data_IF_538983212660
#
_entry.id   IF_538983212660
#
_cell.length_a   1.000
_cell.length_b   1.000
_cell.length_c   1.000
_cell.angle_alpha   90.00
_cell.angle_beta   90.00
_cell.angle_gamma   90.00
#
_symmetry.space_group_name_H-M   'P 1'
#
loop_
_entity.id
_entity.type
_entity.pdbx_description
1 polymer ?
#
# COMPACT_ATOMS: atom_id res chain seq x y z
N UNK A 1 4.10 -11.36 4.83
CA UNK A 1 5.13 -12.25 4.44
C UNK A 1 5.29 -11.82 2.66
N UNK A 2 4.61 -12.83 1.96
CA UNK A 2 3.98 -13.45 0.84
C UNK A 2 3.36 -12.33 0.11
N UNK A 3 2.77 -11.76 0.46
CA UNK A 3 2.50 -11.15 -0.40
C UNK A 3 2.90 -9.78 -1.13
N UNK A 4 3.58 -9.47 -0.14
CA UNK A 4 4.86 -8.12 -0.18
C UNK A 4 5.43 -8.96 -1.26
N UNK A 5 6.36 -9.72 -0.58
CA UNK A 5 7.23 -10.56 -2.05
C UNK A 5 7.29 -10.05 -2.73
N UNK A 6 5.98 -11.10 -3.42
CA UNK A 6 5.10 -11.31 -4.68
C UNK A 6 5.15 -9.77 -5.75
N UNK A 7 4.22 -8.53 -4.75
CA UNK A 7 4.57 -7.32 -5.10
C UNK A 7 5.34 -6.67 -5.09
N UNK A 8 6.51 -6.84 -4.43
CA UNK A 8 7.88 -6.03 -4.65
C UNK A 8 8.50 -7.09 -6.23
N UNK A 9 8.74 -7.99 -5.94
CA UNK A 9 9.54 -8.33 -6.97
C UNK A 9 8.53 -8.43 -8.82
N UNK A 10 7.56 -8.14 -9.17
CA UNK A 10 6.83 -7.50 -9.56
C UNK A 10 7.39 -6.30 -10.27
N UNK A 11 7.86 -5.59 -9.49
CA UNK A 11 8.29 -4.26 -9.77
C UNK A 11 9.39 -3.92 -11.41
N UNK A 12 10.63 -4.91 -10.77
CA UNK A 12 11.55 -5.33 -11.67
C UNK A 12 11.24 -6.41 -12.97
N UNK A 13 10.38 -6.84 -12.66
CA UNK A 13 9.98 -7.92 -13.90
C UNK A 13 8.53 -6.96 -14.83
N UNK A 14 8.18 -5.83 -14.68
CA UNK A 14 7.46 -5.19 -15.89
C UNK A 14 8.11 -4.89 -16.88
N UNK A 15 9.11 -4.36 -17.06
CA UNK A 15 9.91 -4.17 -18.99
C UNK A 15 9.36 -5.91 -18.99
N UNK A 16 10.27 -7.18 -18.39
CA UNK A 16 9.98 -8.01 -19.38
C UNK A 16 8.67 -8.98 -19.80
N UNK A 17 7.09 -8.60 -18.52
CA UNK A 17 5.89 -8.13 -18.62
C UNK A 17 5.77 -7.88 -19.97
N UNK A 18 6.03 -6.56 -20.33
CA UNK A 18 5.71 -5.48 -21.35
C UNK A 18 6.41 -6.36 -23.02
N UNK A 19 7.38 -6.32 -22.81
CA UNK A 19 7.91 -7.32 -23.46
C UNK A 19 7.28 -8.75 -24.47
N UNK A 20 6.88 -9.60 -23.16
CA UNK A 20 6.01 -11.10 -23.57
C UNK A 20 4.63 -10.69 -24.26
N UNK A 21 3.79 -9.56 -23.41
CA UNK A 21 2.78 -10.02 -23.87
C UNK A 21 2.80 -8.27 -25.12
N UNK A 22 3.52 -7.76 -25.27
CA UNK A 22 3.98 -6.78 -26.70
C UNK A 22 3.16 -5.78 -26.45
N UNK A 23 3.26 -5.27 -25.00
CA UNK A 23 2.56 -4.07 -24.84
C UNK A 23 3.27 -3.31 -24.14
N UNK A 24 2.84 -1.89 -23.75
CA UNK A 24 3.26 -0.97 -23.32
C UNK A 24 3.53 -0.79 -21.78
N UNK A 25 4.80 0.15 -21.39
CA UNK A 25 5.03 0.14 -19.92
C UNK A 25 4.23 0.22 -19.41
N UNK A 26 3.21 1.60 -19.41
CA UNK A 26 2.08 1.90 -18.91
C UNK A 26 1.12 0.72 -18.68
N UNK A 27 0.97 -0.13 -19.86
CA UNK A 27 -0.22 -1.35 -19.45
C UNK A 27 0.36 -2.44 -18.64
N UNK A 28 1.88 -2.95 -18.77
CA UNK A 28 2.25 -3.50 -17.96
C UNK A 28 2.34 -2.65 -16.16
N UNK A 29 2.62 -2.06 -15.93
CA UNK A 29 2.26 -0.86 -14.76
C UNK A 29 0.73 -1.37 -14.21
N UNK A 30 0.01 -1.90 -14.58
CA UNK A 30 -1.15 -2.12 -13.97
C UNK A 30 -1.07 -3.61 -13.39
N UNK A 31 -0.30 -4.55 -13.78
CA UNK A 31 -0.05 -6.14 -12.86
C UNK A 31 0.47 -5.44 -11.82
N UNK A 32 0.87 -4.55 -10.93
CA UNK A 32 1.24 -3.38 -9.71
C UNK A 32 -0.31 -3.09 -9.26
N UNK A 33 -0.59 -2.40 -9.86
CA UNK A 33 -2.15 -1.37 -10.06
C UNK A 33 -3.12 -1.85 -9.84
N UNK A 34 -3.57 -3.18 -10.63
CA UNK A 34 -4.79 -4.13 -10.51
C UNK A 34 -4.51 -4.82 -9.10
N UNK A 35 -3.51 -5.56 -8.41
CA UNK A 35 -3.49 -5.99 -7.23
C UNK A 35 -3.89 -4.64 -6.15
N UNK A 36 -3.20 -3.78 -6.29
CA UNK A 36 -3.09 -2.55 -4.85
C UNK A 36 -4.52 -2.05 -4.95
N UNK A 37 -5.38 -1.30 -6.11
CA UNK A 37 -6.85 -1.44 -5.89
C UNK A 37 -7.68 -1.81 -5.35
N UNK A 38 -7.55 -3.67 -5.91
CA UNK A 38 -8.50 -4.24 -5.30
C UNK A 38 -7.87 -4.26 -3.63
N UNK A 39 -6.51 -4.49 -3.26
CA UNK A 39 -6.49 -4.49 -2.24
C UNK A 39 -6.82 -3.09 -1.35
N UNK A 40 -7.06 -1.94 -1.50
CA UNK A 40 -7.45 -1.09 -1.10
C UNK A 40 -9.17 -0.94 -0.89
N UNK A 41 -10.18 -1.34 -1.79
CA UNK A 41 -11.18 -1.55 -1.80
C UNK A 41 -11.28 -2.72 -0.50
N UNK A 42 -10.60 -4.34 -1.28
CA UNK A 42 -10.78 -4.93 0.11
C UNK A 42 -10.41 -5.05 1.32
N UNK A 43 -9.70 -3.49 1.54
CA UNK A 43 -9.26 -4.09 3.38
C UNK A 43 -10.14 -2.70 3.96
N UNK A 44 -11.36 -2.20 3.53
CA UNK A 44 -11.98 -1.93 4.21
C UNK A 44 -13.24 -3.04 4.52
N UNK A 45 -13.58 -4.24 3.39
CA UNK A 45 -14.52 -4.77 3.08
C UNK A 45 -13.96 -6.32 4.39
N UNK A 46 -13.43 -6.67 4.08
CA UNK A 46 -12.61 -7.73 4.72
C UNK A 46 -12.57 -7.33 6.24
N UNK A 47 -12.23 -5.87 6.29
CA UNK A 47 -12.00 -5.38 7.79
C UNK A 47 -13.96 -5.78 8.65
N UNK A 48 -15.12 -5.35 8.02
CA UNK A 48 -16.12 -5.51 8.33
C UNK A 48 -16.36 -6.44 8.14
N UNK A 49 -16.14 -7.81 7.28
CA UNK A 49 -16.56 -9.19 7.00
C UNK A 49 -16.21 -10.35 8.03
N UNK A 50 -14.42 -9.54 8.70
CA UNK A 50 -13.98 -10.20 9.87
C UNK A 50 -14.66 -10.12 11.22
N UNK A 51 -15.39 -8.47 11.06
CA UNK A 51 -16.13 -8.67 12.46
C UNK A 51 -17.98 -9.38 12.46
N UNK A 52 -18.13 -9.96 11.38
CA UNK A 52 -19.60 -10.49 11.08
C UNK A 52 -19.11 -12.48 11.15
N UNK A 53 -18.16 -12.64 10.39
CA UNK A 53 -18.09 -14.29 9.78
C UNK A 53 -16.43 -14.90 10.58
N UNK A 54 -15.97 -13.67 11.07
CA UNK A 54 -14.85 -13.89 12.00
C UNK A 54 -13.61 -14.31 11.58
N UNK A 55 -12.55 -13.35 11.97
CA UNK A 55 -11.68 -13.41 11.56
C UNK A 55 -10.49 -14.51 10.83
N UNK A 56 -10.62 -15.85 11.26
CA UNK A 56 -9.83 -16.74 11.01
C UNK A 56 -10.68 -17.12 9.58
N UNK A 57 -11.95 -16.86 9.50
CA UNK A 57 -12.61 -17.40 8.32
C UNK A 57 -12.04 -16.68 6.91
N UNK A 58 -11.92 -15.29 7.21
CA UNK A 58 -11.36 -14.16 6.28
C UNK A 58 -10.12 -14.41 5.83
N UNK A 59 -8.84 -14.53 6.95
CA UNK A 59 -7.97 -14.86 6.37
C UNK A 59 -7.63 -15.94 5.62
N UNK A 60 -8.82 -17.38 6.02
CA UNK A 60 -8.34 -18.29 5.49
C UNK A 60 -8.82 -17.74 3.71
N UNK A 61 -9.77 -16.92 4.01
CA UNK A 61 -10.54 -16.72 2.33
C UNK A 61 -9.34 -16.10 1.60
N UNK A 62 -9.13 -15.03 1.96
CA UNK A 62 -8.21 -14.15 1.31
C UNK A 62 -6.56 -14.82 0.80
N UNK A 63 -6.35 -15.79 1.76
CA UNK A 63 -5.01 -16.80 1.89
C UNK A 63 -5.27 -17.58 0.11
N UNK A 64 -6.64 -18.56 0.59
CA UNK A 64 -6.98 -19.44 -0.33
C UNK A 64 -6.82 -18.45 -2.03
N UNK A 65 -7.86 -17.47 -2.16
CA UNK A 65 -7.67 -16.26 -3.33
C UNK A 65 -6.33 -15.84 -3.88
N UNK A 66 -5.78 -15.36 -3.19
CA UNK A 66 -3.98 -15.60 -3.08
C UNK A 66 -2.91 -16.46 -3.93
N UNK A 67 -3.31 -17.45 -3.17
CA UNK A 67 -2.86 -19.07 -3.52
C UNK A 67 -3.15 -19.46 -4.95
N UNK A 68 -4.95 -19.24 -5.06
CA UNK A 68 -5.00 -19.45 -6.79
C UNK A 68 -4.77 -18.65 -7.33
N UNK A 69 -4.78 -17.15 -7.55
CA UNK A 69 -4.17 -16.38 -8.38
C UNK A 69 -2.95 -16.47 -8.52
N UNK A 70 -1.86 -17.26 -7.64
CA UNK A 70 -0.68 -17.49 -7.38
C UNK A 70 -0.41 -18.66 -8.44
N UNK A 71 -1.01 -19.69 -8.36
CA UNK A 71 -0.77 -21.02 -8.93
C UNK A 71 -1.08 -20.63 -10.90
N UNK A 72 -2.09 -19.93 -10.88
CA UNK A 72 -2.85 -19.69 -12.57
C UNK A 72 -2.27 -18.78 -12.77
N UNK A 73 -1.32 -17.79 -12.10
CA UNK A 73 -0.74 -16.48 -12.80
C UNK A 73 0.03 -16.74 -13.55
N UNK A 74 1.26 -17.70 -13.98
CA UNK A 74 2.81 -18.08 -14.93
C UNK A 74 1.79 -18.76 -15.95
N UNK A 75 0.40 -18.92 -16.00
CA UNK A 75 -0.43 -19.83 -17.19
C UNK A 75 -1.55 -18.30 -18.19
N UNK A 76 -1.22 -17.99 -17.50
CA UNK A 76 -2.21 -16.69 -18.42
C UNK A 76 -1.56 -15.77 -19.59
N UNK A 77 -2.56 -16.50 -20.53
CA UNK A 77 -2.21 -16.52 -22.17
C UNK A 77 -2.15 -15.28 -22.67
N UNK A 78 -3.07 -13.98 -21.55
CA UNK A 78 -2.94 -12.72 -22.24
C UNK A 78 -2.64 -11.94 -20.33
N UNK A 79 -2.60 -10.50 -21.37
CA UNK A 79 -2.21 -9.73 -20.23
C UNK A 79 -3.73 -9.11 -19.11
N UNK A 80 -5.07 -9.28 -19.72
CA UNK A 80 -5.74 -9.12 -18.88
C UNK A 80 -6.19 -10.86 -18.30
N UNK A 81 -5.96 -11.34 -18.48
CA UNK A 81 -5.97 -12.50 -17.97
C UNK A 81 -5.04 -12.55 -16.33
N UNK A 82 -3.75 -11.84 -16.64
CA UNK A 82 -2.81 -11.96 -15.94
C UNK A 82 -3.24 -10.91 -14.45
N UNK A 83 -4.22 -9.77 -15.60
CA UNK A 83 -4.31 -8.65 -14.70
C UNK A 83 -5.57 -9.05 -13.63
N UNK A 84 -6.35 -9.72 -13.92
CA UNK A 84 -7.48 -10.79 -13.08
C UNK A 84 -7.14 -11.42 -12.47
N UNK A 85 -6.49 -12.19 -12.36
CA UNK A 85 -5.47 -12.96 -11.46
C UNK A 85 -5.05 -12.15 -10.59
N UNK A 86 -4.40 -10.65 -10.71
CA UNK A 86 -3.43 -10.23 -9.95
C UNK A 86 -5.10 -8.93 -8.77
N UNK A 87 -6.09 -8.88 -9.57
CA UNK A 87 -7.47 -8.93 -8.77
C UNK A 87 -7.68 -10.00 -7.87
N UNK A 88 -7.22 -11.22 -8.31
CA UNK A 88 -7.64 -11.77 -7.09
C UNK A 88 -6.78 -12.07 -5.97
N UNK A 89 -5.34 -11.92 -6.29
CA UNK A 89 -4.14 -11.75 -5.75
C UNK A 89 -4.32 -10.64 -4.69
N UNK A 90 -5.12 -9.41 -4.75
CA UNK A 90 -5.75 -8.16 -4.39
C UNK A 90 -6.01 -8.05 -3.52
N UNK A 91 -7.14 -9.46 -3.02
CA UNK A 91 -7.94 -9.37 -1.95
C UNK A 91 -6.70 -9.89 -0.64
N UNK A 92 -5.81 -10.15 -0.79
CA UNK A 92 -4.56 -10.95 -0.15
C UNK A 92 -4.13 -9.67 0.99
N UNK A 93 -3.94 -7.95 -0.06
CA UNK A 93 -3.53 -7.06 0.42
C UNK A 93 -4.54 -6.31 2.18
N UNK A 94 -5.80 -6.85 2.00
CA UNK A 94 -6.41 -6.61 3.29
C UNK A 94 -6.03 -7.63 4.35
N UNK A 95 -4.87 -8.08 4.59
CA UNK A 95 -4.79 -9.50 5.69
C UNK A 95 -4.08 -8.47 6.76
N UNK A 96 -3.44 -7.02 7.02
CA UNK A 96 -2.88 -6.45 7.43
C UNK A 96 -3.98 -6.37 8.96
N UNK A 97 -5.11 -5.49 8.68
CA UNK A 97 -6.40 -5.38 9.41
C UNK A 97 -6.84 -6.68 10.55
N UNK A 98 -6.75 -7.43 9.53
CA UNK A 98 -7.02 -8.84 10.09
C UNK A 98 -6.43 -9.84 10.59
N UNK A 99 -5.02 -10.00 10.56
CA UNK A 99 -4.19 -10.82 11.45
C UNK A 99 -3.39 -9.73 12.63
N UNK A 100 -3.54 -8.51 12.82
CA UNK A 100 -4.05 -7.77 14.12
C UNK A 100 -4.58 -8.27 14.42
N UNK A 101 -6.09 -8.05 14.19
CA UNK A 101 -7.17 -8.41 15.29
C UNK A 101 -7.04 -10.14 15.34
N UNK A 102 -6.37 -10.84 14.96
CA UNK A 102 -6.02 -12.15 15.58
C UNK A 102 -5.17 -12.26 16.30
N UNK A 103 -4.05 -11.22 16.21
CA UNK A 103 -2.20 -11.18 17.27
C UNK A 103 -3.26 -10.54 18.57
N UNK A 104 -3.95 -9.57 18.43
CA UNK A 104 -4.12 -8.86 19.58
C UNK A 104 -5.57 -10.13 20.43
N UNK A 105 -6.27 -10.90 19.64
CA UNK A 105 -7.43 -11.89 20.34
C UNK A 105 -6.75 -13.00 21.07
N UNK A 106 -5.59 -13.38 20.14
CA UNK A 106 -4.69 -14.66 20.52
C UNK A 106 -3.81 -14.72 21.60
N UNK A 107 -2.99 -13.52 21.51
CA UNK A 107 -1.73 -13.65 22.23
C UNK A 107 -2.24 -12.56 23.46
N UNK A 108 -1.69 -13.11 24.48
CA UNK A 108 -1.97 -12.38 26.19
C UNK A 108 -1.24 -10.55 25.72
N UNK A 109 -2.22 -10.10 26.21
CA UNK A 109 -1.99 -8.54 26.37
C UNK A 109 -0.38 -8.10 26.74
N UNK A 110 -0.18 -8.90 27.93
CA UNK A 110 1.34 -8.28 27.92
C UNK A 110 2.39 -8.66 26.78
N UNK A 111 2.19 -9.82 26.00
CA UNK A 111 2.99 -10.07 24.50
C UNK A 111 2.50 -9.09 23.46
N UNK A 112 1.40 -8.47 22.98
CA UNK A 112 0.92 -7.84 21.89
C UNK A 112 1.66 -7.67 21.41
N UNK A 113 2.58 -6.56 22.06
CA UNK A 113 3.39 -5.53 21.48
C UNK A 113 4.68 -6.43 20.70
N UNK A 114 5.14 -7.47 21.27
CA UNK A 114 6.00 -8.49 20.90
C UNK A 114 5.27 -9.21 19.24
N UNK A 115 4.02 -9.96 19.28
CA UNK A 115 3.59 -10.33 18.60
C UNK A 115 3.41 -9.39 17.43
N UNK A 116 3.32 -8.55 17.22
CA UNK A 116 2.74 -6.70 16.42
C UNK A 116 4.24 -6.42 15.79
N UNK A 117 4.91 -6.39 16.52
CA UNK A 117 6.45 -6.28 16.18
C UNK A 117 7.00 -7.51 15.15
N UNK A 118 7.18 -8.44 15.62
CA UNK A 118 7.41 -10.04 14.81
C UNK A 118 6.62 -9.54 13.31
N UNK A 119 5.11 -9.58 13.06
CA UNK A 119 4.25 -9.18 12.18
C UNK A 119 5.02 -8.14 11.42
N UNK A 120 5.01 -6.87 12.19
CA UNK A 120 5.79 -5.75 11.05
C UNK A 120 7.28 -6.13 10.48
N UNK A 121 8.19 -6.94 10.72
CA UNK A 121 8.80 -7.30 10.91
C UNK A 121 9.08 -8.01 9.86
N UNK A 122 8.07 -9.13 9.70
CA UNK A 122 8.32 -10.08 8.68
C UNK A 122 7.84 -9.77 7.47
N UNK A 123 6.54 -8.57 7.63
CA UNK A 123 6.00 -7.69 6.63
C UNK A 123 6.92 -6.93 5.74
N UNK A 124 7.70 -6.10 6.64
CA UNK A 124 8.80 -5.76 5.70
C UNK A 124 9.93 -6.37 5.51
N UNK A 125 10.44 -7.80 6.20
CA UNK A 125 11.56 -8.64 5.33
C UNK A 125 10.59 -9.45 3.79
N UNK A 126 9.38 -9.17 3.76
CA UNK A 126 8.89 -9.76 2.37
C UNK A 126 9.40 -8.68 1.47
N UNK A 127 8.91 -7.89 1.43
CA UNK A 127 9.33 -5.87 0.54
C UNK A 127 10.78 -6.68 0.52
N UNK A 128 12.06 -6.61 1.60
CA UNK A 128 13.23 -6.90 0.94
C UNK A 128 13.46 -8.13 0.03
N UNK A 129 13.04 -9.11 0.52
CA UNK A 129 13.15 -10.16 -0.24
C UNK A 129 12.62 -9.94 -1.59
N UNK A 130 11.77 -9.39 -1.75
CA UNK A 130 10.90 -9.84 -3.24
C UNK A 130 12.12 -8.77 -3.88
N UNK A 131 12.01 -7.63 -3.53
CA UNK A 131 13.09 -6.58 -4.38
C UNK A 131 14.46 -6.95 -4.94
N UNK A 132 15.26 -8.07 -3.84
CA UNK A 132 16.54 -8.58 -3.66
C UNK A 132 16.38 -10.02 -4.81
N UNK A 133 15.25 -10.69 -4.54
CA UNK A 133 15.20 -12.08 -5.11
C UNK A 133 14.39 -12.33 -6.47
N UNK A 134 13.37 -11.43 -6.58
CA UNK A 134 12.64 -11.18 -7.61
C UNK A 134 13.19 -10.85 -8.72
N UNK A 135 14.27 -10.00 -8.68
CA UNK A 135 14.90 -9.35 -10.14
C UNK A 135 15.70 -10.61 -10.74
N UNK A 136 16.30 -11.68 -9.45
CA UNK A 136 17.22 -12.77 -9.35
C UNK A 136 16.38 -14.38 -10.26
N UNK A 137 15.18 -14.37 -9.75
CA UNK A 137 14.24 -15.45 -9.87
C UNK A 137 13.85 -15.18 -11.42
N UNK A 138 13.76 -13.89 -11.62
CA UNK A 138 13.09 -13.38 -13.28
C UNK A 138 14.06 -13.52 -14.01
N UNK A 139 15.26 -13.35 -13.79
CA UNK A 139 16.82 -13.60 -14.77
C UNK A 139 16.51 -15.42 -15.22
N UNK A 140 16.15 -16.00 -14.56
CA UNK A 140 15.60 -17.47 -14.80
C UNK A 140 14.62 -17.60 -15.78
N UNK A 141 14.04 -18.27 -15.23
CA UNK A 141 12.57 -18.65 -16.04
C UNK A 141 11.31 -17.80 -16.20
N UNK A 142 12.02 -16.59 -16.35
CA UNK A 142 11.26 -15.16 -16.60
C UNK A 142 10.48 -14.99 -15.65
N UNK A 143 9.17 -13.52 -15.53
CA UNK A 143 8.60 -13.10 -14.57
C UNK A 143 7.94 -13.82 -13.95
N UNK A 144 7.63 -15.10 -14.45
CA UNK A 144 7.02 -16.30 -14.08
C UNK A 144 7.59 -17.00 -12.80
N UNK A 145 8.61 -17.06 -12.96
CA UNK A 145 9.79 -17.27 -11.65
C UNK A 145 9.30 -17.52 -10.59
N UNK A 146 8.41 -16.12 -10.34
CA UNK A 146 8.31 -15.35 -8.78
C UNK A 146 7.22 -16.03 -8.22
N UNK A 147 6.12 -16.44 -9.50
CA UNK A 147 5.13 -17.09 -9.24
C UNK A 147 5.22 -18.28 -8.57
N UNK A 148 5.44 -19.15 -9.55
CA UNK A 148 6.40 -20.54 -9.28
C UNK A 148 7.09 -20.77 -7.88
N UNK A 149 8.10 -19.87 -7.38
CA UNK A 149 8.58 -19.82 -5.79
C UNK A 149 7.42 -19.76 -4.92
N UNK A 150 6.90 -18.81 -5.35
CA UNK A 150 5.46 -18.89 -4.10
C UNK A 150 4.35 -19.21 -4.13
N UNK A 151 4.15 -20.06 -4.96
CA UNK A 151 2.86 -21.21 -5.18
C UNK A 151 3.04 -22.18 -4.74
N UNK A 152 4.38 -22.88 -3.69
CA UNK A 152 4.21 -24.00 -2.61
C UNK A 152 4.54 -23.21 -1.64
N UNK A 153 5.11 -21.89 -1.09
CA UNK A 153 4.75 -21.49 0.00
C UNK A 153 3.29 -21.33 0.13
N UNK A 154 2.84 -20.67 -0.77
CA UNK A 154 1.18 -19.77 -0.36
C UNK A 154 0.60 -21.02 -0.29
N UNK A 155 0.24 -22.68 -0.54
CA UNK A 155 -0.51 -23.52 -0.27
C UNK A 155 0.39 -23.91 1.22
N UNK A 156 1.50 -23.91 1.67
CA UNK A 156 1.90 -24.72 2.97
C UNK A 156 1.43 -23.63 3.75
N UNK A 157 1.63 -22.45 3.68
CA UNK A 157 0.93 -20.99 4.44
C UNK A 157 -0.33 -21.48 4.82
N UNK A 158 -1.27 -21.38 3.91
CA UNK A 158 -2.69 -21.81 3.76
C UNK A 158 -2.85 -22.74 4.78
N UNK A 159 -2.34 -24.05 4.50
CA UNK A 159 -2.42 -25.21 5.17
C UNK A 159 -2.02 -25.00 6.70
N UNK A 160 -1.15 -24.03 7.17
CA UNK A 160 -0.45 -23.81 8.31
C UNK A 160 -1.14 -23.08 9.09
N UNK A 161 -2.03 -21.95 8.10
CA UNK A 161 -3.03 -21.22 9.37
C UNK A 161 -4.12 -21.58 9.12
N UNK A 162 -4.27 -22.50 8.33
CA UNK A 162 -5.79 -23.27 8.48
C UNK A 162 -5.28 -24.41 10.25
N UNK A 163 -4.40 -24.92 10.06
CA UNK A 163 -4.05 -26.23 11.19
C UNK A 163 -4.01 -25.30 12.68
N UNK A 164 -3.56 -24.26 12.72
CA UNK A 164 -2.51 -23.55 13.40
C UNK A 164 -3.53 -22.76 14.57
N UNK A 165 -4.12 -21.33 13.75
CA UNK A 165 -5.01 -20.70 13.63
C UNK A 165 -6.36 -20.84 14.45
N UNK A 166 -6.21 -20.66 15.73
CA UNK A 166 -8.17 -21.22 16.26
C UNK A 166 -9.07 -20.09 16.17
N UNK A 167 -10.38 -20.84 15.98
CA UNK A 167 -11.50 -19.99 15.75
C UNK A 167 -12.51 -19.47 16.76
N UNK A 168 -12.01 -20.06 17.93
CA UNK A 168 -13.37 -20.13 18.87
C UNK A 168 -13.03 -19.02 20.04
N UNK A 169 -12.04 -18.61 20.26
CA UNK A 169 -11.78 -17.43 21.54
C UNK A 169 -12.28 -16.40 21.19
N UNK A 170 -12.65 -15.79 20.12
CA UNK A 170 -13.19 -13.71 19.51
C UNK A 170 -14.48 -13.99 19.95
N UNK A 171 -15.19 -15.16 19.71
CA UNK A 171 -16.83 -15.49 19.86
C UNK A 171 -16.97 -15.58 21.71
N UNK A 172 -16.09 -15.90 22.44
CA UNK A 172 -16.31 -16.24 23.90
C UNK A 172 -16.13 -15.29 24.55
N UNK A 173 -14.81 -14.00 23.87
CA UNK A 173 -14.82 -13.24 24.92
C UNK A 173 -15.01 -12.19 24.64
N UNK A 174 -15.78 -12.06 22.95
CA UNK A 174 -16.77 -10.93 22.82
C UNK A 174 -18.50 -11.20 23.00
N UNK A 175 -18.87 -12.28 23.72
CA UNK A 175 -20.01 -12.84 24.08
C UNK A 175 -19.36 -12.72 25.73
N UNK A 176 -18.86 -12.42 26.32
CA UNK A 176 -17.94 -12.64 27.61
C UNK A 176 -18.24 -11.11 28.24
N UNK A 177 -17.12 -10.17 27.26
CA UNK A 177 -17.27 -8.75 27.56
C UNK A 177 -19.02 -8.07 27.24
N UNK A 178 -19.40 -8.76 26.24
CA UNK A 178 -20.97 -8.01 26.30
C UNK A 178 -21.63 -8.58 27.54
N UNK A 179 -21.66 -9.40 28.25
CA UNK A 179 -22.13 -9.96 29.27
C UNK A 179 -21.88 -9.15 30.55
N UNK A 180 -20.32 -8.70 30.77
CA UNK A 180 -19.88 -7.91 31.45
C UNK A 180 -20.13 -6.42 31.57
N UNK A 181 -20.89 -6.18 30.56
CA UNK A 181 -20.85 -4.67 29.78
C UNK A 181 -21.98 -4.72 30.17
N UNK A 182 -22.94 -5.18 30.05
CA UNK A 182 -24.78 -5.28 30.31
C UNK A 182 -24.89 -5.71 31.88
N UNK A 183 -24.64 -6.21 32.25
CA UNK A 183 -24.06 -6.30 33.86
C UNK A 183 -23.48 -4.64 34.54
N UNK A 184 -23.32 -4.04 34.09
CA UNK A 184 -22.78 -2.70 34.50
C UNK A 184 -22.98 -1.44 33.70
N UNK A 185 -24.14 -1.64 32.73
CA UNK A 185 -24.85 -0.77 32.01
C UNK A 185 -25.94 -0.71 31.56
N UNK A 186 -27.05 0.50 32.18
CA UNK A 186 -28.26 0.05 31.76
C UNK A 186 -29.38 0.95 30.73
N UNK A 187 -28.13 0.58 29.15
CA UNK A 187 -28.25 0.87 27.92
C UNK A 187 -28.25 -0.08 27.19
N UNK A 188 -29.11 -0.45 26.64
CA UNK A 188 -29.30 -1.53 25.79
C UNK A 188 -28.86 -1.63 24.51
N UNK A 189 -27.07 -1.42 24.47
CA UNK A 189 -26.64 -1.70 22.86
C UNK A 189 -26.53 -3.09 22.31
N UNK A 190 -27.79 -2.64 21.40
CA UNK A 190 -28.07 -3.80 20.69
C UNK A 190 -27.49 -3.42 19.64
N UNK A 191 -26.42 -4.55 19.73
CA UNK A 191 -25.21 -4.92 18.54
C UNK A 191 -26.45 -4.47 17.02
N UNK A 192 -26.08 -3.62 16.25
CA UNK A 192 -26.77 -3.28 15.27
C UNK A 192 -26.14 -4.15 14.01
N UNK A 193 -26.42 -4.46 13.89
CA UNK A 193 -26.30 -5.91 12.61
C UNK A 193 -25.99 -5.17 11.08
N UNK A 194 -24.49 -4.92 11.43
CA UNK A 194 -24.05 -4.14 10.33
C UNK A 194 -23.97 -4.93 8.81
N UNK A 195 -24.55 -3.86 8.04
CA UNK A 195 -25.02 -4.69 6.87
C UNK A 195 -23.74 -4.15 5.76
N UNK A 196 -23.09 -4.41 4.68
CA UNK A 196 -22.62 -4.37 3.63
C UNK A 196 -22.96 -3.36 2.74
N UNK A 197 -22.34 -2.38 2.42
CA UNK A 197 -22.56 -1.51 1.79
C UNK A 197 -21.76 -1.48 0.43
N UNK A 198 -22.59 -2.59 -0.59
CA UNK A 198 -22.05 -3.23 -1.87
C UNK A 198 -21.78 -1.87 -3.41
N UNK A 199 -23.26 -1.17 -2.52
CA UNK A 199 -22.99 0.30 -3.70
C UNK A 199 -22.05 1.38 -3.79
N UNK A 200 -21.77 1.38 -2.04
CA UNK A 200 -19.99 2.37 -1.60
C UNK A 200 -18.94 1.60 -1.97
N UNK A 201 -19.04 0.30 -2.21
CA UNK A 201 -17.87 -0.37 -2.72
C UNK A 201 -17.73 -0.46 -4.40
N UNK A 202 -18.88 -0.68 -4.96
CA UNK A 202 -19.00 -0.34 -6.12
C UNK A 202 -18.44 0.77 -6.90
N UNK A 203 -19.20 2.13 -6.02
CA UNK A 203 -18.68 3.08 -6.21
C UNK A 203 -17.51 3.74 -6.39
N UNK A 204 -17.00 3.83 -5.00
CA UNK A 204 -15.25 3.26 -4.55
C UNK A 204 -14.75 2.79 -5.68
N UNK A 205 -14.66 1.68 -6.04
CA UNK A 205 -13.99 0.63 -6.58
C UNK A 205 -14.06 1.03 -8.55
N UNK A 206 -14.97 1.83 -8.91
CA UNK A 206 -15.15 2.63 -9.95
C UNK A 206 -14.54 4.13 -9.83
N UNK A 207 -14.41 4.62 -9.27
CA UNK A 207 -13.34 6.04 -8.88
C UNK A 207 -12.04 5.61 -9.16
N UNK A 208 -11.44 5.25 -8.45
CA UNK A 208 -10.31 4.34 -8.22
C UNK A 208 -9.75 4.04 -9.55
N UNK A 209 -10.62 3.39 -10.25
CA UNK A 209 -9.71 2.23 -11.70
C UNK A 209 -9.99 3.66 -12.49
N UNK A 210 -11.33 4.69 -12.92
CA UNK A 210 -11.35 5.89 -13.54
C UNK A 210 -10.35 6.94 -13.21
N UNK A 211 -9.96 7.30 -12.40
CA UNK A 211 -8.87 7.57 -12.21
C UNK A 211 -7.33 7.63 -12.35
N UNK A 212 -7.12 6.34 -12.19
CA UNK A 212 -5.89 5.61 -12.72
C UNK A 212 -5.70 5.39 -14.11
N UNK A 213 -7.19 5.24 -14.92
CA UNK A 213 -7.17 4.89 -16.46
C UNK A 213 -6.33 6.20 -17.20
N UNK A 214 -7.52 7.66 -16.35
CA UNK A 214 -7.09 8.91 -16.72
C UNK A 214 -5.75 8.92 -16.62
N UNK A 215 -4.76 8.79 -15.41
CA UNK A 215 -3.07 9.00 -15.51
C UNK A 215 -2.79 8.43 -16.22
N UNK A 216 -3.25 6.79 -16.45
CA UNK A 216 -2.27 6.17 -17.89
C UNK A 216 -2.54 6.63 -19.10
N UNK A 217 -3.50 8.12 -19.18
CA UNK A 217 -4.15 8.19 -20.97
C UNK A 217 -3.70 9.73 -20.73
N UNK A 218 -2.88 10.07 -19.79
CA UNK A 218 -2.68 11.57 -19.50
C UNK A 218 -1.64 12.03 -20.49
N UNK A 219 -0.59 10.55 -21.41
CA UNK A 219 0.31 10.77 -22.25
C UNK A 219 -0.07 11.38 -23.62
N UNK A 220 -2.14 10.52 -23.66
CA UNK A 220 -2.45 10.85 -24.77
C UNK A 220 -2.88 12.31 -25.54
N UNK A 221 -3.17 12.75 -24.26
CA UNK A 221 -4.02 14.38 -23.76
C UNK A 221 -3.27 14.93 -25.71
N UNK A 222 -2.51 14.88 -25.99
CA UNK A 222 -2.20 16.08 -27.02
C UNK A 222 -2.42 15.27 -28.61
N UNK A 223 -3.00 13.71 -28.54
CA UNK A 223 -3.55 13.03 -29.56
C UNK A 223 -5.27 13.06 -29.54
N UNK A 224 -5.50 13.05 -27.96
CA UNK A 224 -6.58 11.73 -27.86
C UNK A 224 -7.25 12.41 -26.67
N UNK A 225 -7.88 13.91 -26.44
CA UNK A 225 -7.85 14.56 -25.38
C UNK A 225 -9.52 13.81 -25.37
N UNK A 226 -10.15 13.63 -25.34
CA UNK A 226 -11.39 12.35 -24.95
C UNK A 226 -10.90 11.23 -24.56
N UNK A 227 -9.81 11.10 -24.75
CA UNK A 227 -9.16 9.31 -24.29
C UNK A 227 -8.97 9.47 -22.83
N UNK A 228 -8.59 10.95 -22.03
CA UNK A 228 -8.25 11.24 -20.99
C UNK A 228 -9.32 11.92 -20.12
N UNK A 229 -9.91 12.90 -20.81
CA UNK A 229 -11.19 13.53 -20.45
C UNK A 229 -12.55 12.31 -19.90
N UNK A 230 -12.84 11.85 -20.59
CA UNK A 230 -14.07 10.40 -20.30
C UNK A 230 -13.93 9.71 -18.74
N UNK A 231 -12.73 9.23 -18.70
CA UNK A 231 -12.42 8.34 -17.72
C UNK A 231 -12.10 9.02 -16.56
N UNK A 232 -11.60 10.65 -16.38
CA UNK A 232 -11.51 11.68 -15.41
C UNK A 232 -12.98 12.03 -15.13
N UNK A 233 -14.00 12.09 -15.86
CA UNK A 233 -15.15 12.83 -15.78
C UNK A 233 -15.59 11.64 -15.34
N UNK A 234 -15.85 10.12 -15.50
CA UNK A 234 -16.30 8.89 -14.64
C UNK A 234 -15.69 8.84 -13.41
N UNK A 235 -14.92 9.11 -13.30
CA UNK A 235 -14.15 9.26 -11.87
C UNK A 235 -14.32 10.22 -10.84
N UNK A 236 -14.39 11.23 -11.23
CA UNK A 236 -15.38 13.04 -11.07
C UNK A 236 -16.74 12.26 -10.30
N UNK A 237 -17.98 11.89 -11.46
CA UNK A 237 -19.14 11.36 -11.26
C UNK A 237 -19.03 10.33 -10.26
N UNK A 238 -18.54 8.87 -10.15
CA UNK A 238 -18.33 7.92 -9.27
C UNK A 238 -18.06 8.51 -8.07
N UNK A 239 -16.97 9.43 -7.28
CA UNK A 239 -16.51 10.12 -6.59
C UNK A 239 -17.54 10.69 -5.71
N UNK A 240 -18.95 11.09 -6.72
CA UNK A 240 -19.79 12.41 -6.43
C UNK A 240 -21.06 11.54 -6.07
N UNK A 241 -21.25 10.47 -6.83
CA UNK A 241 -22.32 9.24 -6.37
C UNK A 241 -21.56 8.66 -4.67
N UNK A 242 -20.21 8.41 -4.44
CA UNK A 242 -19.73 7.16 -3.28
C UNK A 242 -19.92 8.49 -2.62
N UNK A 243 -19.79 9.82 -2.43
CA UNK A 243 -19.98 10.85 -1.92
C UNK A 243 -21.49 10.82 -1.08
N UNK A 244 -22.43 10.93 -1.95
CA UNK A 244 -23.95 10.58 -2.04
C UNK A 244 -24.07 9.24 -1.69
N UNK A 245 -23.54 8.06 -1.20
CA UNK A 245 -24.38 6.79 -1.12
C UNK A 245 -24.08 6.73 0.28
N UNK A 246 -22.08 7.24 1.27
CA UNK A 246 -22.32 6.94 2.13
C UNK A 246 -22.91 8.11 3.00
N UNK A 247 -23.24 9.04 2.45
CA UNK A 247 -24.08 10.05 3.43
C UNK A 247 -25.61 9.36 3.72
N UNK A 248 -25.74 8.69 3.13
CA UNK A 248 -27.17 7.93 3.34
C UNK A 248 -27.26 6.00 3.84
N UNK A 249 -25.94 5.92 3.08
CA UNK A 249 -25.95 4.43 3.63
C UNK A 249 -26.31 4.39 5.51
N UNK A 250 -26.74 3.47 5.59
CA UNK A 250 -26.82 3.21 6.91
C UNK A 250 -25.77 2.34 7.99
N UNK A 251 -25.00 1.93 7.23
CA UNK A 251 -23.97 1.25 7.64
C UNK A 251 -22.52 1.75 6.46
N UNK A 252 -21.74 3.01 6.80
CA UNK A 252 -21.00 3.49 5.55
C UNK A 252 -19.64 2.81 5.78
N UNK A 253 -18.97 2.61 4.62
CA UNK A 253 -18.04 2.02 4.68
C UNK A 253 -16.69 2.79 5.37
N UNK A 254 -16.84 4.05 4.84
CA UNK A 254 -16.14 5.14 5.66
C UNK A 254 -16.76 6.54 6.21
N UNK A 255 -17.11 6.69 6.98
CA UNK A 255 -17.72 7.57 8.13
C UNK A 255 -17.28 9.11 7.80
N UNK A 256 -18.29 9.62 6.70
CA UNK A 256 -17.65 10.69 6.27
C UNK A 256 -17.29 11.83 7.24
N UNK A 257 -18.39 11.99 8.11
CA UNK A 257 -17.78 12.80 9.71
C UNK A 257 -16.12 12.59 9.85
N UNK A 258 -16.05 11.23 9.75
CA UNK A 258 -14.42 11.12 10.50
C UNK A 258 -13.75 11.39 9.56
N UNK A 259 -13.93 11.20 8.52
CA UNK A 259 -13.10 10.80 7.59
C UNK A 259 -12.90 12.38 7.04
N UNK A 260 -13.29 13.51 7.26
CA UNK A 260 -13.49 15.09 6.98
C UNK A 260 -13.17 15.74 7.75
N UNK A 261 -13.06 15.00 8.99
CA UNK A 261 -12.35 15.39 10.23
C UNK A 261 -10.84 16.16 9.77
N UNK A 262 -10.44 17.73 10.39
CA UNK A 262 -9.43 18.20 9.86
C UNK A 262 -8.17 17.48 9.86
N UNK A 263 -8.29 16.88 11.39
CA UNK A 263 -6.79 16.61 11.40
C UNK A 263 -6.54 14.66 10.79
N UNK A 264 -7.86 14.37 10.96
CA UNK A 264 -7.81 12.88 10.29
C UNK A 264 -7.52 12.90 8.69
N UNK A 265 -8.71 13.73 7.95
CA UNK A 265 -8.22 14.50 6.76
C UNK A 265 -6.59 14.47 6.52
N UNK A 266 -5.79 15.71 7.50
CA UNK A 266 -4.90 15.62 7.01
C UNK A 266 -3.84 14.57 6.70
N UNK A 267 -3.90 13.33 7.90
CA UNK A 267 -3.44 12.13 8.08
C UNK A 267 -3.51 11.91 7.21
N UNK A 268 -4.60 11.16 6.91
CA UNK A 268 -4.94 10.22 5.37
C UNK A 268 -4.57 10.70 4.05
N UNK A 269 -4.68 12.36 3.55
CA UNK A 269 -4.43 13.00 2.76
C UNK A 269 -2.54 12.77 2.71
N UNK A 270 -1.58 12.80 3.79
CA UNK A 270 -0.10 12.32 4.07
C UNK A 270 0.16 11.14 3.80
N UNK A 271 -0.75 10.16 4.24
CA UNK A 271 -0.30 8.87 4.13
C UNK A 271 -0.71 8.23 2.67
N UNK A 272 -1.97 9.06 1.76
CA UNK A 272 -1.84 8.67 0.19
C UNK A 272 -0.29 9.24 -0.40
N UNK A 273 0.12 10.19 -0.07
CA UNK A 273 1.29 11.08 -0.63
C UNK A 273 2.51 9.83 -0.27
N UNK A 274 2.30 9.60 1.14
CA UNK A 274 3.91 8.52 1.13
C UNK A 274 3.30 7.38 0.73
N UNK A 275 2.33 6.84 0.32
CA UNK A 275 2.11 5.75 -0.58
C UNK A 275 2.91 5.95 -1.79
N UNK A 276 2.71 7.08 -2.74
CA UNK A 276 3.17 7.12 -4.09
C UNK A 276 4.68 7.34 -3.98
N UNK A 277 5.14 8.24 -2.74
CA UNK A 277 6.54 8.57 -3.00
C UNK A 277 7.41 7.08 -2.71
N UNK A 278 6.90 6.01 -1.67
CA UNK A 278 7.47 4.58 -1.79
C UNK A 278 7.55 3.98 -2.93
N UNK A 279 6.47 4.32 -3.93
CA UNK A 279 5.83 3.47 -4.79
C UNK A 279 6.59 4.23 -6.22
N UNK A 280 7.29 5.13 -6.25
CA UNK A 280 8.41 5.95 -6.98
C UNK A 280 9.45 5.58 -6.83
N UNK A 281 10.00 4.95 -5.73
CA UNK A 281 10.88 4.07 -5.52
C UNK A 281 11.32 3.03 -5.74
N UNK A 282 9.78 2.03 -5.27
CA UNK A 282 9.80 0.45 -5.50
C UNK A 282 9.82 0.36 -7.27
N UNK A 283 9.45 1.50 -7.77
CA UNK A 283 9.26 1.19 -9.61
C UNK A 283 10.07 2.00 -10.28
N UNK A 284 10.77 3.03 -9.78
CA UNK A 284 11.42 3.44 -10.94
C UNK A 284 13.02 3.20 -10.37
N UNK A 285 13.76 3.03 -9.25
CA UNK A 285 15.08 2.39 -9.07
C UNK A 285 15.31 1.19 -9.57
N UNK A 286 14.25 0.09 -10.19
CA UNK A 286 14.83 -0.94 -10.41
C UNK A 286 14.92 -0.37 -12.13
N UNK A 287 14.18 0.55 -12.95
CA UNK A 287 14.45 0.90 -13.94
C UNK A 287 15.39 1.77 -13.98
N UNK A 288 15.83 2.46 -12.82
CA UNK A 288 16.96 3.21 -13.22
C UNK A 288 18.28 2.42 -12.98
N UNK A 289 18.58 0.93 -12.47
CA UNK A 289 19.15 0.27 -12.36
C UNK A 289 19.56 -0.62 -13.30
N UNK A 290 18.65 -1.08 -13.55
CA UNK A 290 18.51 -2.15 -15.42
C UNK A 290 18.53 -1.09 -16.91
N UNK A 291 18.19 0.04 -16.80
CA UNK A 291 18.25 0.59 -18.18
C UNK A 291 19.99 0.64 -18.07
N UNK A 292 20.08 0.53 -19.64
CA UNK A 292 21.29 0.67 -20.15
C UNK A 292 22.07 1.87 -20.03
N UNK A 293 23.53 2.32 -20.00
CA UNK A 293 24.01 3.60 -20.05
C UNK A 293 23.85 3.99 -21.58
N UNK A 294 23.34 5.66 -21.86
CA UNK A 294 23.38 6.35 -20.65
C UNK A 294 22.30 6.80 -19.80
N UNK A 295 21.37 6.18 -20.12
CA UNK A 295 20.05 5.95 -19.50
C UNK A 295 19.76 5.58 -17.99
N UNK A 296 20.86 4.62 -17.42
CA UNK A 296 20.80 4.18 -16.38
C UNK A 296 21.97 3.73 -15.65
N UNK A 297 22.18 2.41 -15.30
CA UNK A 297 23.33 2.02 -14.53
C UNK A 297 23.72 0.84 -15.42
N UNK A 298 22.77 0.17 -16.25
CA UNK A 298 23.32 -1.30 -17.22
C UNK A 298 23.81 -2.76 -15.31
N UNK A 299 22.97 -2.43 -14.47
CA UNK A 299 23.16 -3.68 -13.61
C UNK A 299 22.47 -4.70 -13.74
N UNK A 300 23.22 -5.65 -13.43
CA UNK A 300 22.51 -7.26 -13.24
C UNK A 300 21.74 -6.99 -12.71
N UNK A 301 20.60 -8.12 -13.38
CA UNK A 301 19.18 -8.17 -11.85
C UNK A 301 19.63 -8.69 -10.66
N UNK A 302 20.54 -9.43 -10.01
CA UNK A 302 21.06 -9.08 -8.72
C UNK A 302 21.03 -7.91 -7.95
N UNK A 303 22.22 -7.28 -9.06
CA UNK A 303 22.71 -5.98 -8.26
C UNK A 303 21.29 -4.73 -8.53
N UNK A 304 20.34 -4.76 -9.39
CA UNK A 304 19.10 -4.35 -9.14
C UNK A 304 18.51 -4.71 -8.36
N UNK A 305 18.43 -5.65 -7.26
CA UNK A 305 17.80 -5.95 -6.44
C UNK A 305 18.34 -5.60 -5.51
N UNK A 306 19.80 -5.68 -4.89
CA UNK A 306 20.67 -5.10 -4.07
C UNK A 306 20.42 -3.67 -3.70
N UNK A 307 20.07 -3.02 -4.82
CA UNK A 307 20.02 -1.55 -4.67
C UNK A 307 18.95 -1.11 -3.42
N UNK A 308 17.40 -2.16 -3.43
CA UNK A 308 16.40 -1.89 -2.42
C UNK A 308 16.39 -2.53 -1.26
N UNK A 309 17.28 -3.19 -1.02
CA UNK A 309 18.03 -4.28 0.54
C UNK A 309 17.77 -3.14 1.44
N UNK A 310 18.88 -2.11 1.04
CA UNK A 310 19.08 -0.98 2.01
C UNK A 310 17.80 -0.20 2.53
N UNK A 311 16.10 -0.10 1.91
CA UNK A 311 15.11 0.24 2.29
C UNK A 311 14.57 -0.83 2.93
N UNK A 312 14.81 -2.00 2.86
CA UNK A 312 13.97 -2.98 3.68
C UNK A 312 14.69 -2.98 4.69
N UNK A 313 16.19 -3.48 4.54
CA UNK A 313 16.74 -3.52 5.74
C UNK A 313 16.62 -2.57 6.71
N UNK A 314 16.45 -0.92 6.37
CA UNK A 314 16.19 0.23 7.44
C UNK A 314 14.91 0.26 7.90
N UNK A 315 14.03 -0.29 7.53
CA UNK A 315 12.74 -0.93 7.84
C UNK A 315 12.65 -1.58 8.60
N UNK A 316 12.99 -2.88 8.80
CA UNK A 316 13.16 -4.07 9.21
C UNK A 316 13.52 -3.60 10.67
N UNK A 317 14.71 -2.51 10.66
CA UNK A 317 15.62 -2.61 11.97
C UNK A 317 14.68 -1.24 12.75
N UNK A 318 14.52 -0.12 12.02
CA UNK A 318 14.21 0.83 12.53
C UNK A 318 12.49 0.67 13.15
N UNK A 319 11.76 -0.07 12.15
CA UNK A 319 10.34 0.15 12.63
C UNK A 319 10.22 -0.42 14.10
N UNK A 320 10.73 -1.76 14.47
CA UNK A 320 10.69 -1.65 16.11
C UNK A 320 11.19 -0.70 16.86
N UNK A 321 12.57 -0.41 16.88
CA UNK A 321 12.76 0.70 17.46
C UNK A 321 11.72 1.73 17.73
N UNK A 322 11.64 2.08 16.73
CA UNK A 322 10.23 3.22 16.59
C UNK A 322 9.04 2.81 17.25
N UNK A 323 8.98 1.89 17.12
CA UNK A 323 7.60 1.14 17.91
C UNK A 323 7.39 1.52 19.47
N UNK A 324 9.00 0.77 19.68
CA UNK A 324 9.00 0.88 21.32
C UNK A 324 9.13 2.16 21.71
N UNK A 325 9.96 3.21 21.25
CA UNK A 325 9.90 4.91 21.43
C UNK A 325 8.73 5.27 21.27
N UNK A 326 7.71 4.90 20.48
CA UNK A 326 6.98 5.81 20.50
C UNK A 326 5.63 5.15 21.53
N UNK A 327 5.45 3.84 22.05
CA UNK A 327 5.16 3.20 22.92
C UNK A 327 5.38 3.54 24.38
N UNK A 328 6.39 4.09 24.88
CA UNK A 328 6.75 4.42 25.88
C UNK A 328 6.50 6.11 26.16
N UNK A 329 5.88 6.98 25.36
CA UNK A 329 6.16 8.35 25.09
C UNK A 329 4.81 8.58 24.55
N UNK A 330 3.53 8.69 25.60
CA UNK A 330 2.53 9.88 24.73
C UNK A 330 2.72 10.93 24.23
N UNK A 331 2.44 11.05 22.93
CA UNK A 331 2.48 12.88 22.34
C UNK A 331 3.51 12.75 21.60
N UNK A 332 4.76 11.93 21.56
CA UNK A 332 5.72 11.47 20.79
C UNK A 332 5.02 11.60 19.33
N UNK A 333 4.23 10.67 18.79
CA UNK A 333 3.91 11.07 17.33
C UNK A 333 3.49 12.14 16.62
N UNK A 334 2.92 12.88 17.13
CA UNK A 334 3.05 14.53 16.58
C UNK A 334 4.69 14.84 16.44
N UNK A 335 5.59 14.83 17.09
CA UNK A 335 6.73 15.63 17.61
C UNK A 335 7.54 14.79 16.34
N UNK A 336 7.41 13.42 16.14
CA UNK A 336 8.05 12.93 15.48
C UNK A 336 8.05 12.70 13.66
N UNK A 337 6.55 13.62 13.91
CA UNK A 337 6.00 13.76 11.84
C UNK A 337 6.65 14.22 11.50
N UNK A 338 6.79 15.39 11.57
CA UNK A 338 8.42 16.69 10.85
C UNK A 338 9.05 16.04 10.68
N UNK A 339 10.41 15.37 11.28
CA UNK A 339 11.18 14.70 11.43
C UNK A 339 10.89 13.70 10.44
N UNK A 340 10.25 12.88 10.25
CA UNK A 340 9.43 11.44 9.71
C UNK A 340 9.93 12.02 7.78
N UNK A 341 9.13 13.21 7.79
CA UNK A 341 8.71 13.83 6.89
C UNK A 341 10.21 14.26 6.03
N UNK A 342 11.24 15.62 6.93
CA UNK A 342 11.93 15.61 6.34
C UNK A 342 13.08 14.35 5.87
N UNK A 343 13.12 13.02 6.93
CA UNK A 343 14.25 12.63 6.48
C UNK A 343 13.78 11.47 5.04
N UNK A 344 12.49 11.62 4.83
CA UNK A 344 12.08 11.28 3.14
C UNK A 344 12.63 12.34 2.42
N UNK A 345 12.20 13.73 2.13
CA UNK A 345 12.70 14.95 1.79
C UNK A 345 14.31 14.32 1.17
N UNK A 346 14.93 14.40 2.51
CA UNK A 346 16.55 14.23 2.17
C UNK A 346 17.26 12.98 1.31
N UNK A 347 16.08 12.14 1.86
CA UNK A 347 15.95 11.07 0.58
C UNK A 347 16.19 11.21 -0.57
N UNK A 348 15.02 12.06 -1.17
CA UNK A 348 14.55 12.28 -2.60
C UNK A 348 15.57 13.27 -2.97
N UNK A 349 16.15 14.69 -2.02
CA UNK A 349 17.10 15.41 -2.62
C UNK A 349 18.47 14.32 -2.98
N UNK A 350 18.69 13.35 -2.14
CA UNK A 350 20.29 12.36 -2.20
C UNK A 350 19.68 11.85 -3.34
N UNK A 351 18.94 11.40 -3.86
CA UNK A 351 18.47 10.88 -5.15
C UNK A 351 18.51 11.54 -6.42
N UNK A 352 18.13 13.06 -5.94
CA UNK A 352 17.63 13.97 -7.66
C UNK A 352 19.43 14.36 -7.41
N UNK A 353 19.90 13.97 -6.44
CA UNK A 353 21.44 15.04 -6.82
C UNK A 353 22.41 13.41 -6.95
N UNK A 354 22.73 12.57 -6.69
CA UNK A 354 23.61 11.60 -6.21
C UNK A 354 23.43 9.86 -6.58
N UNK A 355 22.15 10.00 -7.61
CA UNK A 355 21.91 8.76 -8.07
C UNK A 355 22.89 7.96 -9.16
N UNK A 356 23.88 8.31 -9.70
CA UNK A 356 25.07 8.01 -10.30
C UNK A 356 25.56 6.75 -10.37
N UNK A 357 25.42 6.30 -9.16
CA UNK A 357 26.65 5.12 -8.62
C UNK A 357 25.11 4.22 -7.79
N UNK A 358 25.51 2.70 -7.28
CA UNK A 358 24.51 2.31 -6.64
C UNK A 358 24.81 2.32 -5.30
N UNK A 359 26.35 2.64 -4.77
CA UNK A 359 26.20 3.17 -2.97
C UNK A 359 25.80 4.58 -2.55
N UNK A 360 25.31 5.24 -3.56
CA UNK A 360 24.78 6.34 -3.26
C UNK A 360 23.35 6.74 -3.04
N UNK A 361 22.95 5.83 -4.29
CA UNK A 361 21.57 5.32 -4.26
C UNK A 361 20.91 4.17 -3.10
N UNK A 362 22.09 3.02 -2.56
CA UNK A 362 21.93 2.56 -1.53
C UNK A 362 21.54 3.51 -0.15
N UNK A 363 22.37 4.29 0.23
CA UNK A 363 22.68 5.55 1.24
C UNK A 363 21.14 6.22 1.33
N UNK A 364 20.74 6.55 -0.06
CA UNK A 364 19.19 7.57 -0.16
C UNK A 364 18.21 6.29 0.22
N UNK A 365 18.30 5.06 0.04
CA UNK A 365 17.41 4.36 -0.01
C UNK A 365 16.88 4.12 1.76
N UNK A 366 18.23 3.75 2.15
CA UNK A 366 18.33 3.77 3.63
C UNK A 366 17.52 4.58 4.61
N UNK A 367 18.11 5.61 4.03
CA UNK A 367 17.31 7.16 4.71
C UNK A 367 15.92 7.07 4.55
N UNK A 368 15.42 6.40 3.04
CA UNK A 368 13.95 6.75 2.95
C UNK A 368 13.13 5.15 3.95
N UNK A 369 13.78 4.05 3.86
CA UNK A 369 13.22 3.42 4.68
C UNK A 369 13.21 3.93 6.03
N UNK A 370 13.95 4.71 6.79
CA UNK A 370 14.05 5.12 8.30
C UNK A 370 12.43 5.89 8.10
N UNK A 371 12.29 6.32 7.12
CA UNK A 371 10.83 7.51 6.77
C UNK A 371 9.93 6.00 6.72
N UNK A 372 10.19 5.83 6.06
CA UNK A 372 8.93 4.21 6.05
C UNK A 372 8.52 3.53 7.08
N UNK A 373 9.57 3.50 8.31
CA UNK A 373 9.26 2.49 8.94
C UNK A 373 8.17 3.58 10.21
N UNK A 374 9.04 5.21 10.08
CA UNK A 374 8.18 6.03 11.26
C UNK A 374 6.87 6.80 10.46
N UNK A 375 6.94 6.88 9.36
CA UNK A 375 5.68 7.72 8.87
C UNK A 375 4.57 7.04 9.28
N UNK A 376 4.31 5.93 8.41
CA UNK A 376 3.12 4.85 8.68
C UNK A 376 2.56 4.59 10.06
N UNK A 377 3.21 4.75 10.70
CA UNK A 377 3.13 4.24 12.43
C UNK A 377 2.88 6.08 13.17
N UNK A 378 3.39 7.26 12.96
CA UNK A 378 3.07 7.89 13.44
C UNK A 378 1.51 8.85 13.08
N UNK A 379 1.46 8.45 11.40
CA UNK A 379 0.28 8.99 11.05
C UNK A 379 -0.76 8.14 11.66
N UNK A 380 -0.89 6.79 11.48
CA UNK A 380 -1.94 5.96 12.20
C UNK A 380 -2.31 6.42 13.63
N UNK A 381 -1.13 6.48 14.21
CA UNK A 381 -1.14 6.52 15.78
C UNK A 381 -1.57 8.16 15.93
N UNK A 382 -1.84 8.91 15.10
CA UNK A 382 -2.11 10.07 15.39
C UNK A 382 -3.61 10.02 14.66
N UNK A 383 -3.89 9.75 13.45
CA UNK A 383 -5.38 9.62 13.51
C UNK A 383 -6.18 8.93 14.03
N UNK A 384 -5.93 8.05 15.04
CA UNK A 384 -6.40 7.09 16.05
C UNK A 384 -6.60 8.11 17.30
N UNK A 385 -5.80 8.75 17.60
CA UNK A 385 -5.84 9.55 18.90
C UNK A 385 -6.61 10.47 18.32
N UNK A 386 -7.18 10.93 17.35
CA UNK A 386 -8.06 11.72 17.02
C UNK A 386 -9.88 11.31 16.94
N UNK A 387 -9.96 9.73 16.68
CA UNK A 387 -11.08 8.79 16.51
C UNK A 387 -11.51 8.30 17.77
N UNK A 388 -12.93 8.04 18.04
CA UNK A 388 -13.46 7.64 19.21
C UNK A 388 -13.12 5.88 19.17
N UNK A 389 -13.06 5.67 20.10
CA UNK A 389 -12.75 4.36 20.96
C UNK A 389 -13.67 3.06 20.14
N UNK A 390 -14.72 3.11 19.91
CA UNK A 390 -15.46 2.34 19.47
C UNK A 390 -15.33 2.18 17.33
N UNK A 391 -14.57 3.51 16.74
CA UNK A 391 -14.16 3.56 15.88
C UNK A 391 -13.12 3.86 15.12
N UNK A 392 -12.08 3.42 16.32
CA UNK A 392 -10.57 3.06 15.97
C UNK A 392 -9.88 2.00 15.47
N UNK A 393 -10.65 1.28 14.65
CA UNK A 393 -10.63 -0.19 13.86
C UNK A 393 -11.16 0.45 12.49
N UNK A 394 -11.84 1.20 11.80
CA UNK A 394 -12.91 2.33 10.77
C UNK A 394 -11.33 3.22 10.53
N UNK A 395 -10.81 4.08 11.47
CA UNK A 395 -10.11 4.97 11.62
C UNK A 395 -8.74 4.34 11.22
N UNK A 396 -7.74 3.51 11.63
CA UNK A 396 -6.65 2.59 11.34
C UNK A 396 -7.21 2.09 9.73
N UNK A 397 -8.08 1.71 9.50
CA UNK A 397 -8.35 0.65 8.30
C UNK A 397 -8.19 1.84 7.26
N UNK A 398 -9.25 2.93 7.12
CA UNK A 398 -8.90 4.30 6.11
C UNK A 398 -7.79 4.69 6.06
N UNK A 399 -6.88 4.82 7.05
CA UNK A 399 -5.70 5.36 7.14
C UNK A 399 -4.56 4.37 6.17
N UNK A 400 -4.82 3.34 6.32
CA UNK A 400 -4.12 1.95 5.49
C UNK A 400 -4.37 1.83 4.15
N UNK A 401 -5.96 2.67 3.96
CA UNK A 401 -6.47 2.18 2.62
C UNK A 401 -6.33 3.23 1.98
N UNK A 402 -5.64 4.38 2.05
CA UNK A 402 -5.21 6.12 1.70
C UNK A 402 -3.53 5.52 1.20
N UNK A 403 -2.86 4.92 1.82
CA UNK A 403 -1.48 4.20 1.64
C UNK A 403 -1.34 3.39 0.67
N UNK A 404 -2.28 2.07 0.54
CA UNK A 404 -2.48 1.56 -0.24
C UNK A 404 -3.00 1.66 -1.79
N UNK A 405 -4.11 3.15 -1.78
CA UNK A 405 -4.53 4.00 -3.09
C UNK A 405 -2.95 4.61 -3.43
N UNK A 406 -2.25 5.26 -2.75
CA UNK A 406 -1.38 6.52 -3.22
C UNK A 406 0.21 4.55 -3.99
N UNK A 407 0.45 3.87 -3.39
CA UNK A 407 0.41 2.57 -3.57
C UNK A 407 0.06 1.99 -5.43
N UNK A 408 -1.36 2.65 -5.36
CA UNK A 408 -1.89 1.99 -6.93
C UNK A 408 -1.69 3.24 -7.86
N UNK A 409 -1.60 4.15 -7.31
CA UNK A 409 -1.26 5.50 -8.14
C UNK A 409 0.33 5.63 -8.75
N UNK A 410 0.99 5.16 -7.36
CA UNK A 410 2.85 5.28 -7.54
C UNK A 410 3.22 4.46 -9.02
N UNK A 411 2.85 3.18 -9.23
CA UNK A 411 3.57 2.99 -10.59
C UNK A 411 3.23 3.51 -11.88
N UNK A 412 1.52 3.90 -11.66
CA UNK A 412 1.68 4.43 -12.77
C UNK A 412 1.94 6.01 -13.08
N UNK A 413 2.18 6.63 -12.16
CA UNK A 413 2.65 8.36 -11.79
C UNK A 413 4.21 7.90 -12.69
N UNK A 414 5.14 6.89 -12.14
CA UNK A 414 6.45 6.80 -12.04
C UNK A 414 6.48 6.27 -13.22
N UNK A 415 5.76 5.19 -14.20
CA UNK A 415 5.41 4.88 -15.91
C UNK A 415 5.23 6.12 -16.70
N UNK A 416 4.35 7.06 -16.24
CA UNK A 416 3.91 8.35 -16.96
C UNK A 416 5.01 9.04 -17.33
N UNK A 417 5.55 9.48 -15.81
CA UNK A 417 7.16 10.38 -16.03
C UNK A 417 8.12 9.58 -16.63
N UNK A 418 8.39 8.24 -16.54
CA UNK A 418 9.62 7.94 -16.95
C UNK A 418 9.15 7.42 -18.68
N UNK A 419 8.40 7.83 -18.94
CA UNK A 419 7.61 7.67 -20.49
C UNK A 419 7.88 8.69 -21.20
N UNK A 420 7.61 9.99 -20.58
CA UNK A 420 7.49 11.59 -20.55
C UNK A 420 8.62 11.89 -21.85
N UNK A 421 9.68 11.28 -21.87
CA UNK A 421 10.97 11.42 -22.91
C UNK A 421 11.43 10.56 -22.93
N UNK A 422 12.21 9.52 -23.93
CA UNK A 422 12.90 8.55 -24.23
C UNK A 422 13.71 8.90 -25.10
N UNK A 423 14.85 7.71 -25.01
CA UNK A 423 16.06 7.80 -26.00
C UNK A 423 15.88 6.63 -26.35
N UNK A 424 16.78 6.08 -27.85
CA UNK A 424 16.87 4.54 -28.58
C UNK A 424 18.17 4.39 -28.12
N UNK A 425 18.20 3.56 -27.65
CA UNK A 425 19.37 2.46 -27.34
C UNK A 425 19.75 1.16 -28.03
N UNK A 426 20.55 1.19 -28.94
CA UNK A 426 20.73 -0.20 -29.83
C UNK A 426 21.60 -1.33 -28.29
N UNK A 427 20.72 -2.11 -28.19
CA UNK A 427 21.44 -3.51 -27.36
C UNK A 427 20.84 -4.65 -28.15
N UNK A 428 22.58 -5.15 -28.09
CA UNK A 428 22.75 -6.49 -29.20
C UNK A 428 21.79 -6.21 -31.12
N UNK A 429 22.37 -5.50 -31.07
CA UNK A 429 21.71 -5.00 -33.04
C UNK A 429 19.88 -4.69 -32.52
N UNK A 430 19.43 -4.16 -31.63
CA UNK A 430 18.07 -4.45 -31.17
C UNK A 430 18.32 -2.49 -31.18
N UNK A 431 17.21 -2.01 -31.57
CA UNK A 431 16.74 -0.45 -31.35
C UNK A 431 15.98 -1.01 -30.30
N UNK A 432 16.39 -0.28 -28.91
CA UNK A 432 14.86 -0.09 -27.78
C UNK A 432 14.93 0.76 -27.27
N UNK A 433 13.55 1.50 -26.87
CA UNK A 433 13.63 2.83 -25.67
C UNK A 433 13.55 2.62 -24.64
N UNK A 434 14.66 3.63 -24.08
CA UNK A 434 14.66 3.18 -22.67
C UNK A 434 14.31 4.91 -21.79
N UNK A 435 13.83 5.06 -20.71
CA UNK A 435 13.75 6.17 -20.19
C UNK A 435 14.90 7.67 -20.68
N UNK A 436 14.71 8.67 -20.89
CA UNK A 436 15.73 9.64 -20.58
C UNK A 436 16.21 9.78 -19.11
N UNK A 437 17.81 10.15 -18.82
CA UNK A 437 18.32 10.39 -17.81
C UNK A 437 17.56 11.59 -17.36
N UNK A 438 17.05 12.65 -17.89
CA UNK A 438 16.12 13.68 -17.64
C UNK A 438 14.71 12.94 -17.08
N UNK A 439 13.96 12.28 -17.00
CA UNK A 439 12.91 11.69 -16.81
C UNK A 439 13.24 11.25 -15.23
N UNK A 440 14.15 10.60 -14.74
CA UNK A 440 14.66 10.08 -13.30
C UNK A 440 15.36 11.40 -12.47
N UNK A 441 15.32 12.27 -13.24
CA UNK A 441 15.29 13.74 -12.06
C UNK A 441 14.28 14.39 -11.87
N UNK A 442 12.81 14.48 -12.97
CA UNK A 442 11.95 14.65 -12.81
C UNK A 442 10.82 13.70 -12.11
N UNK A 443 11.86 12.42 -11.84
CA UNK A 443 10.59 11.82 -11.13
C UNK A 443 10.75 12.12 -9.50
N UNK A 444 12.47 12.34 -9.32
CA UNK A 444 13.26 12.04 -8.02
C UNK A 444 12.40 13.37 -7.54
N UNK A 445 12.64 14.70 -8.26
CA UNK A 445 12.22 16.47 -7.90
C UNK A 445 10.91 16.25 -7.70
N UNK A 446 9.89 15.68 -8.62
CA UNK A 446 8.54 15.38 -8.18
C UNK A 446 8.49 14.45 -6.60
N UNK A 447 9.19 13.72 -5.87
CA UNK A 447 9.37 13.23 -4.92
C UNK A 447 9.77 14.43 -4.27
N UNK A 448 10.60 15.46 -4.06
CA UNK A 448 10.68 16.28 -3.51
C UNK A 448 9.75 17.25 -3.04
N UNK A 449 8.80 17.64 -4.23
CA UNK A 449 7.99 18.49 -4.18
C UNK A 449 6.64 18.00 -2.98
N UNK A 450 6.88 16.70 -3.71
CA UNK A 450 5.39 15.61 -2.80
C UNK A 450 6.11 16.14 -1.36
N UNK A 451 7.44 15.61 -0.92
CA UNK A 451 7.60 15.73 0.43
C UNK A 451 7.91 17.06 1.21
N UNK A 452 7.99 18.14 0.47
CA UNK A 452 8.14 19.64 0.82
C UNK A 452 6.30 19.64 1.36
N UNK A 453 5.59 19.59 0.36
CA UNK A 453 4.15 19.48 0.84
C UNK A 453 3.60 18.81 1.74
N UNK A 454 4.12 17.44 1.84
CA UNK A 454 3.93 16.86 3.12
C UNK A 454 4.52 17.65 4.43
N UNK A 455 5.32 18.25 4.24
CA UNK A 455 6.08 19.11 5.53
C UNK A 455 5.14 19.95 6.10
N UNK A 456 4.23 21.24 4.84
CA UNK A 456 3.64 22.08 5.37
C UNK A 456 2.29 21.13 5.87
N UNK A 457 1.64 19.99 5.70
CA UNK A 457 0.31 19.55 6.05
C UNK A 457 1.05 18.83 7.10
N UNK A 458 2.00 18.38 7.87
CA UNK A 458 2.37 18.34 9.22
C UNK A 458 2.28 19.35 9.85
N UNK A 459 2.58 20.55 9.85
CA UNK A 459 3.02 21.42 10.15
C UNK A 459 1.54 22.07 10.79
N UNK A 460 0.55 22.12 9.64
CA UNK A 460 -0.73 22.25 9.78
C UNK A 460 -1.65 21.57 10.83
N UNK A 461 -1.23 19.55 9.80
CA UNK A 461 -1.66 18.45 11.45
C UNK A 461 -1.50 19.04 12.95
N UNK A 462 -0.03 19.53 13.11
CA UNK A 462 0.23 19.76 14.31
C UNK A 462 -0.91 21.04 15.01
N UNK A 463 -0.38 21.88 14.41
CA UNK A 463 -1.30 23.05 15.09
C UNK A 463 -3.03 22.77 14.79
N UNK A 464 -3.45 22.01 14.09
CA UNK A 464 -4.78 21.58 14.32
C UNK A 464 -4.78 20.80 15.73
N UNK A 465 -4.31 19.82 15.48
CA UNK A 465 -4.08 18.79 16.34
C UNK A 465 -3.63 19.30 18.17
N UNK A 466 -3.40 20.58 18.39
CA UNK A 466 -2.67 21.11 19.80
C UNK A 466 -4.32 22.39 19.41
N UNK A 467 -5.28 22.71 18.60
CA UNK A 467 -6.22 23.31 19.14
C UNK A 467 -7.97 22.60 19.17
N UNK A 468 -8.03 21.44 17.99
CA UNK A 468 -8.80 20.62 18.52
C UNK A 468 -8.92 19.53 19.48
N UNK A 469 -10.23 19.26 19.79
CA UNK A 469 -10.76 18.39 20.96
C UNK A 469 -10.52 17.04 19.89
N UNK A 470 -10.36 15.47 20.40
CA UNK A 470 -10.60 14.27 19.68
C UNK A 470 -12.56 13.92 19.79
N UNK A 471 -12.60 13.77 18.21
CA UNK A 471 -14.11 13.14 18.38
C UNK A 471 -14.53 12.36 19.75
N UNK A 472 -16.15 12.26 19.50
CA UNK A 472 -16.78 11.82 20.99
C UNK A 472 -17.32 11.13 19.86
N UNK A 473 -18.31 9.87 20.70
CA UNK A 473 -19.02 9.00 19.58
C UNK A 473 -20.37 9.51 19.22
N UNK A 474 -20.76 10.28 20.71
CA UNK A 474 -21.79 11.93 19.82
C UNK A 474 -21.98 12.77 18.72
N UNK A 475 -20.41 12.93 18.33
CA UNK A 475 -20.15 13.81 16.77
C UNK A 475 -20.25 12.74 15.23
N UNK A 476 -20.68 11.87 15.71
CA UNK A 476 -20.41 10.73 14.83
C UNK A 476 -21.43 10.31 14.54
N UNK A 477 -22.16 9.87 15.66
CA UNK A 477 -23.82 9.27 15.14
C UNK A 477 -24.46 10.57 14.68
#
# INVERSE_FOLDING_TARGET
MIFLYLNTAMAPALPSIAQYFKISNSLASWVMTAYMVCGAVMTVIMGKLSDLVGAKKMLMVMMACFTVGTILAPFAPNISTLLALRVLQGIAVASTPISTKLIRDQVPKSKFPIGLSIYLSAYSGGMALGAVLGPVVAAGPGWQGNFYLCAPIAVVLLFVCWRFIHSDESKKIHEHDLRVDEASSDIPTKAKKQRIDFIGIITMAVTLVSFLIAITLSQSIATNLLAFVVPLAIGVIFLVLFMIVEKRAKSPLVNLKLAFHPVIFTGNIMMLMFGILQYFIITGIPQLGSAPPPSGLGLDPLKVGSLQLAFGLSMMIFGPVFGLIIAKRRGLNLKLLVPGIVIAAISFLLLLFFHSTSQSINGALFVFGTAGALLPMTLTNTTIGFTPKEYTGIGSAVTNMMRIVGGAIGPVMTTVILASATVSITVNNVATSYPSPVTFNILFGAGVAMAIACVFLAMRMKHLATKMVPLTAKDIA
#
